data_IF_925751892421
#
_entry.id   IF_925751892421
#
_cell.length_a   1.000
_cell.length_b   1.000
_cell.length_c   1.000
_cell.angle_alpha   90.00
_cell.angle_beta   90.00
_cell.angle_gamma   90.00
#
_symmetry.space_group_name_H-M   'P 1'
#
loop_
_entity.id
_entity.type
_entity.pdbx_description
1 polymer ?
#
# COMPACT_ATOMS: atom_id res chain seq x y z
N UNK A 1 -28.30 -50.65 3.02
CA UNK A 1 -29.15 -50.07 4.32
C UNK A 1 -29.14 -49.37 4.70
N UNK A 2 -30.49 -48.58 4.54
CA UNK A 2 -31.60 -47.50 5.03
C UNK A 2 -30.75 -46.04 5.23
N UNK A 3 -31.56 -44.88 4.87
CA UNK A 3 -32.41 -44.37 4.80
C UNK A 3 -33.11 -43.36 5.64
N UNK A 4 -33.54 -42.50 5.04
CA UNK A 4 -34.17 -41.41 6.75
C UNK A 4 -35.18 -40.77 5.42
N UNK A 5 -36.06 -41.57 5.25
CA UNK A 5 -37.69 -40.72 5.58
C UNK A 5 -38.59 -39.85 5.78
N UNK A 6 -39.29 -40.09 4.43
CA UNK A 6 -40.20 -39.14 4.40
C UNK A 6 -41.33 -39.06 5.49
N UNK A 7 -41.64 -38.15 5.86
CA UNK A 7 -42.72 -37.55 6.42
C UNK A 7 -43.42 -36.63 5.86
N UNK A 8 -44.88 -37.83 4.80
CA UNK A 8 -45.81 -37.13 4.95
C UNK A 8 -47.17 -36.27 5.86
N UNK A 9 -47.16 -34.70 5.44
CA UNK A 9 -48.57 -34.65 6.53
C UNK A 9 -49.55 -34.50 5.14
N UNK A 10 -50.86 -35.09 5.35
CA UNK A 10 -52.08 -35.06 4.37
C UNK A 10 -52.42 -33.28 4.20
N UNK A 11 -52.90 -32.87 3.22
CA UNK A 11 -53.87 -31.75 3.09
C UNK A 11 -53.68 -30.76 3.80
N UNK A 12 -53.96 -29.87 2.68
CA UNK A 12 -54.84 -28.64 2.07
C UNK A 12 -54.04 -28.14 1.40
N UNK A 13 -54.46 -27.47 -0.22
CA UNK A 13 -54.47 -26.78 -1.47
C UNK A 13 -54.61 -25.07 -0.56
N UNK A 14 -53.72 -24.12 -1.55
CA UNK A 14 -52.98 -23.33 -1.17
C UNK A 14 -53.15 -21.76 -0.89
N UNK A 15 -53.08 -20.44 -0.35
CA UNK A 15 -53.30 -19.54 -0.60
C UNK A 15 -52.37 -19.15 -1.62
N UNK A 16 -52.58 -18.36 -2.29
CA UNK A 16 -51.43 -17.82 -4.34
C UNK A 16 -50.73 -16.58 -3.05
N UNK A 17 -49.76 -16.15 -3.98
CA UNK A 17 -48.74 -14.89 -3.40
C UNK A 17 -48.39 -14.55 -2.66
N UNK A 18 -46.71 -15.36 -2.79
CA UNK A 18 -45.41 -14.56 -2.22
C UNK A 18 -44.29 -14.86 -2.81
N UNK A 19 -44.13 -14.69 -4.55
CA UNK A 19 -42.57 -14.85 -4.17
C UNK A 19 -41.54 -14.07 -3.79
N UNK A 20 -40.97 -14.90 -2.49
CA UNK A 20 -40.04 -14.14 -2.02
C UNK A 20 -38.79 -14.25 -2.24
N UNK A 21 -38.42 -13.97 -3.49
CA UNK A 21 -37.06 -13.47 -3.39
C UNK A 21 -36.40 -12.72 -2.44
N UNK A 22 -35.77 -13.56 -1.62
CA UNK A 22 -34.51 -12.63 -0.80
C UNK A 22 -33.79 -12.14 -2.07
N UNK A 23 -33.81 -10.80 -2.42
CA UNK A 23 -32.77 -9.96 -3.13
C UNK A 23 -32.26 -9.18 -1.81
N UNK A 24 -31.04 -9.65 -1.63
CA UNK A 24 -30.33 -8.38 -0.77
C UNK A 24 -29.91 -7.48 -1.43
N UNK A 25 -31.09 -6.54 -1.13
CA UNK A 25 -30.47 -4.89 -1.37
C UNK A 25 -28.86 -4.13 -0.96
N UNK A 26 -28.00 -4.36 -1.56
CA UNK A 26 -26.98 -3.71 -1.21
C UNK A 26 -27.53 -1.97 -1.01
N UNK A 27 -28.31 -1.08 0.00
CA UNK A 27 -28.44 -0.10 0.36
C UNK A 27 -27.43 0.58 -0.05
N UNK A 28 -26.97 1.04 -1.32
CA UNK A 28 -26.23 2.41 -1.57
C UNK A 28 -25.71 3.63 -0.43
N UNK A 29 -24.64 4.16 -1.30
CA UNK A 29 -24.70 5.79 0.08
C UNK A 29 -25.79 6.46 -0.54
N UNK A 30 -26.34 6.39 -1.64
CA UNK A 30 -26.96 7.40 -1.86
C UNK A 30 -28.79 7.39 -1.09
N UNK A 31 -29.05 6.67 0.29
CA UNK A 31 -29.64 6.56 0.55
C UNK A 31 -30.09 7.08 2.10
N UNK A 32 -28.74 7.46 2.39
CA UNK A 32 -28.49 7.73 4.25
C UNK A 32 -28.95 9.01 4.45
N UNK A 33 -29.76 9.07 5.35
CA UNK A 33 -30.21 10.51 6.04
C UNK A 33 -29.03 10.70 7.18
N UNK A 34 -29.69 11.35 7.84
CA UNK A 34 -28.55 12.49 8.72
C UNK A 34 -28.54 12.27 9.63
N UNK A 35 -29.15 11.53 10.34
CA UNK A 35 -29.44 10.93 11.96
C UNK A 35 -28.07 10.10 12.09
N UNK A 36 -27.54 11.05 13.61
CA UNK A 36 -26.04 10.76 14.14
C UNK A 36 -25.40 9.24 14.32
N UNK A 37 -25.77 8.43 13.44
CA UNK A 37 -25.03 7.49 13.64
C UNK A 37 -23.51 7.17 12.28
N UNK A 38 -22.56 7.10 13.25
CA UNK A 38 -20.95 7.10 12.39
C UNK A 38 -21.75 6.33 10.91
N UNK A 39 -20.90 7.30 9.57
CA UNK A 39 -20.71 6.67 8.70
C UNK A 39 -19.42 5.56 8.16
N UNK A 40 -20.41 4.22 8.49
CA UNK A 40 -19.01 2.86 8.79
C UNK A 40 -18.60 2.99 7.61
N UNK A 41 -17.30 2.56 7.67
CA UNK A 41 -16.54 2.24 6.43
C UNK A 41 -16.81 0.70 6.07
N UNK A 42 -17.11 0.48 4.81
CA UNK A 42 -17.61 -0.34 4.39
C UNK A 42 -16.61 -1.21 3.23
N UNK A 43 -16.05 -2.45 3.80
CA UNK A 43 -14.79 -3.01 3.04
C UNK A 43 -14.91 -4.34 2.13
N UNK A 44 -15.39 -4.64 1.71
CA UNK A 44 -15.76 -5.14 0.18
C UNK A 44 -14.64 -6.38 0.20
N UNK A 45 -14.97 -7.94 0.78
CA UNK A 45 -14.00 -8.63 0.81
C UNK A 45 -14.00 -9.99 -0.13
N UNK A 46 -15.08 -9.95 -1.00
CA UNK A 46 -15.53 -10.98 -1.86
C UNK A 46 -14.35 -11.33 -2.88
N UNK A 47 -13.36 -10.54 -2.87
CA UNK A 47 -11.95 -10.82 -4.34
C UNK A 47 -12.59 -10.47 -5.32
N UNK A 48 -12.23 -8.99 -5.88
CA UNK A 48 -13.28 -8.44 -6.80
C UNK A 48 -12.32 -7.65 -8.00
N UNK A 49 -13.09 -8.10 -9.49
CA UNK A 49 -12.51 -6.73 -9.98
C UNK A 49 -12.12 -5.71 -9.77
N UNK A 50 -10.66 -4.79 -9.93
CA UNK A 50 -10.50 -3.47 -9.52
C UNK A 50 -11.42 -2.12 -10.10
N UNK A 51 -12.49 -2.46 -10.04
CA UNK A 51 -13.28 -1.51 -10.75
C UNK A 51 -13.73 -0.45 -9.62
N UNK A 52 -13.71 0.97 -10.35
CA UNK A 52 -13.48 2.17 -9.19
C UNK A 52 -15.24 2.63 -8.86
N UNK A 53 -16.47 1.74 -9.83
CA UNK A 53 -17.48 1.59 -9.65
C UNK A 53 -17.79 1.22 -8.60
N UNK A 54 -17.38 0.01 -7.86
CA UNK A 54 -17.59 -0.49 -6.48
C UNK A 54 -17.40 0.85 -4.88
N UNK A 55 -16.46 1.84 -5.48
CA UNK A 55 -16.50 2.71 -4.49
C UNK A 55 -17.78 3.52 -4.35
N UNK A 56 -18.45 4.00 -5.76
CA UNK A 56 -19.96 4.04 -5.72
C UNK A 56 -20.64 3.81 -4.22
N UNK A 57 -20.37 2.44 -3.56
CA UNK A 57 -21.33 1.30 -2.47
C UNK A 57 -20.59 0.83 -1.42
N UNK A 58 -19.05 1.29 -1.63
CA UNK A 58 -18.32 0.67 -0.78
C UNK A 58 -16.93 1.83 -0.48
N UNK A 59 -15.68 1.85 0.42
CA UNK A 59 -14.84 2.17 0.38
C UNK A 59 -13.58 2.01 0.62
N UNK A 60 -13.83 0.59 0.49
CA UNK A 60 -12.54 0.11 0.09
C UNK A 60 -12.95 -1.65 -0.61
N UNK A 61 -11.79 -2.06 -1.16
CA UNK A 61 -11.94 -3.68 -1.95
C UNK A 61 -10.94 -4.32 -1.68
N UNK A 62 -11.13 -5.21 -1.51
CA UNK A 62 -10.04 -6.67 -0.98
C UNK A 62 -9.25 -6.58 -2.55
N UNK A 63 -7.77 -6.24 -2.69
CA UNK A 63 -6.81 -6.78 -3.55
C UNK A 63 -6.96 -8.22 -4.50
N UNK A 64 -7.83 -9.02 -3.71
CA UNK A 64 -8.12 -10.78 -4.36
C UNK A 64 -6.67 -11.18 -4.13
N UNK A 65 -6.89 -12.99 -4.51
CA UNK A 65 -5.78 -13.50 -4.07
C UNK A 65 -5.84 -14.46 -2.76
N UNK A 66 -4.92 -14.55 -2.17
CA UNK A 66 -4.38 -15.14 -0.67
C UNK A 66 -4.38 -13.59 0.77
N UNK A 67 -4.54 -14.25 1.44
CA UNK A 67 -4.23 -13.70 2.68
C UNK A 67 -2.70 -13.10 2.99
N UNK A 68 -2.27 -14.23 3.07
CA UNK A 68 -0.47 -14.42 3.19
C UNK A 68 -0.23 -15.46 2.16
N UNK A 69 1.12 -15.58 2.06
CA UNK A 69 1.80 -15.81 0.94
C UNK A 69 3.12 -15.58 0.71
N UNK A 70 4.21 -16.45 0.04
CA UNK A 70 5.36 -15.97 -0.13
C UNK A 70 6.12 -16.37 -1.69
N UNK A 71 6.34 -15.62 -2.59
CA UNK A 71 7.60 -16.18 -3.30
C UNK A 71 8.25 -17.33 -3.35
N UNK A 72 8.39 -18.28 -4.07
CA UNK A 72 8.81 -19.49 -4.24
C UNK A 72 10.89 -19.14 -4.05
N UNK A 73 11.17 -19.95 -3.06
CA UNK A 73 12.47 -19.99 -2.39
C UNK A 73 13.55 -19.64 -3.98
N UNK A 74 13.20 -20.22 -4.83
CA UNK A 74 14.22 -20.80 -5.82
C UNK A 74 14.64 -19.49 -6.38
N UNK A 75 13.45 -18.46 -6.86
CA UNK A 75 13.34 -17.03 -7.04
C UNK A 75 14.53 -16.20 -6.31
N UNK A 76 14.27 -15.94 -4.81
CA UNK A 76 14.89 -15.30 -3.83
C UNK A 76 15.12 -16.06 -2.80
N UNK A 77 16.21 -16.87 -2.75
CA UNK A 77 16.86 -17.80 -2.14
C UNK A 77 17.79 -17.17 -0.72
N UNK A 78 18.26 -15.95 -0.82
CA UNK A 78 18.70 -15.21 -0.17
C UNK A 78 18.02 -14.04 0.94
N UNK A 79 16.49 -14.16 0.43
CA UNK A 79 15.85 -13.48 1.42
C UNK A 79 15.14 -14.03 2.45
N UNK A 80 14.37 -13.68 3.52
CA UNK A 80 14.03 -13.90 4.39
C UNK A 80 12.94 -14.40 4.54
N UNK A 81 12.13 -15.20 5.20
CA UNK A 81 10.45 -15.27 4.99
C UNK A 81 10.13 -14.17 4.87
N UNK A 82 10.16 -13.49 5.76
CA UNK A 82 9.32 -12.29 5.80
C UNK A 82 9.43 -11.20 4.45
N UNK A 83 11.02 -10.85 3.97
CA UNK A 83 11.08 -10.08 2.54
C UNK A 83 10.33 -10.66 1.92
N UNK A 84 10.34 -12.37 1.82
CA UNK A 84 9.46 -13.27 0.50
C UNK A 84 8.01 -12.48 0.47
N UNK A 85 7.20 -12.71 2.00
CA UNK A 85 6.09 -12.09 2.35
C UNK A 85 5.74 -10.95 1.79
N UNK A 86 6.73 -10.02 2.52
CA UNK A 86 6.12 -8.60 1.59
C UNK A 86 6.40 -8.48 0.25
N UNK A 87 7.09 -8.88 -0.73
CA UNK A 87 7.38 -8.64 -2.13
C UNK A 87 5.43 -9.79 -2.82
N UNK A 88 5.46 -10.52 -2.34
CA UNK A 88 4.60 -11.52 -2.58
C UNK A 88 3.13 -10.78 -2.63
N UNK A 89 2.77 -10.14 -0.92
CA UNK A 89 2.21 -9.27 -0.90
C UNK A 89 1.96 -7.78 -1.93
N UNK A 90 3.32 -7.20 -2.34
CA UNK A 90 3.13 -6.61 -3.31
C UNK A 90 2.84 -6.81 -4.88
N UNK A 91 3.39 -7.72 -5.36
CA UNK A 91 2.98 -8.76 -6.40
C UNK A 91 1.73 -8.99 -6.62
N UNK A 92 1.16 -9.03 -5.62
CA UNK A 92 -0.52 -9.24 -5.69
C UNK A 92 -1.39 -8.34 -5.70
N UNK A 93 -0.72 -6.95 -5.73
CA UNK A 93 -1.48 -5.64 -5.52
C UNK A 93 -0.91 -5.15 -7.30
N UNK A 94 -0.09 -5.65 -7.68
CA UNK A 94 0.75 -5.34 -8.73
C UNK A 94 -0.13 -6.04 -9.90
N UNK A 95 -0.20 -7.05 -9.59
CA UNK A 95 -0.84 -8.36 -10.96
C UNK A 95 -1.96 -8.35 -10.63
N UNK A 96 -3.12 -7.75 -9.88
CA UNK A 96 -4.37 -8.34 -9.89
C UNK A 96 -5.10 -6.48 -9.75
N UNK A 97 -3.90 -5.70 -9.06
CA UNK A 97 -5.04 -3.76 -9.70
C UNK A 97 -4.20 -3.38 -10.55
N UNK A 98 -2.69 -3.17 -10.45
CA UNK A 98 -2.02 -2.19 -11.14
C UNK A 98 -2.21 -2.62 -12.67
N UNK A 99 -1.70 -3.68 -13.10
CA UNK A 99 -2.10 -4.04 -14.69
C UNK A 99 -3.16 -4.14 -14.79
N UNK A 100 -4.25 -3.97 -13.72
CA UNK A 100 -5.64 -4.75 -14.66
C UNK A 100 -6.25 -3.04 -14.51
N UNK A 101 -6.47 -2.65 -13.96
CA UNK A 101 -7.06 -1.03 -13.71
C UNK A 101 -5.90 0.10 -12.81
N UNK A 102 -5.71 0.82 -13.97
CA UNK A 102 -4.33 2.05 -14.00
C UNK A 102 -5.29 3.12 -13.12
N UNK A 103 -6.74 2.88 -13.36
CA UNK A 103 -7.68 4.55 -13.01
C UNK A 103 -8.08 4.00 -11.41
N UNK A 104 -7.84 2.96 -11.15
CA UNK A 104 -8.24 1.95 -9.48
C UNK A 104 -7.38 2.84 -8.34
N UNK A 105 -7.92 3.85 -7.48
CA UNK A 105 -7.18 4.43 -6.35
C UNK A 105 -6.61 3.16 -5.38
N UNK A 106 -5.31 3.14 -5.49
CA UNK A 106 -4.63 1.92 -4.79
C UNK A 106 -4.74 2.69 -3.30
N UNK A 107 -5.27 3.72 -3.02
CA UNK A 107 -5.50 4.04 -1.61
C UNK A 107 -6.60 3.51 -0.91
N UNK A 108 -7.51 2.52 -2.24
CA UNK A 108 -9.05 2.38 -1.68
C UNK A 108 -8.89 0.70 -1.50
N UNK A 109 -7.73 0.36 -1.31
CA UNK A 109 -7.34 -1.06 -1.61
C UNK A 109 -7.58 -1.42 -0.13
N UNK A 110 -8.08 -2.79 0.17
CA UNK A 110 -7.78 -3.95 1.32
C UNK A 110 -6.98 -4.48 1.11
N UNK A 111 -5.35 -4.69 1.80
CA UNK A 111 -4.87 -5.75 2.13
C UNK A 111 -4.11 -6.38 3.28
N UNK A 112 -3.61 -7.54 3.90
CA UNK A 112 -3.28 -7.59 4.23
C UNK A 112 -1.96 -7.20 4.87
N UNK A 113 -2.21 -6.34 5.74
CA UNK A 113 -0.96 -5.65 6.07
C UNK A 113 0.36 -6.14 6.84
N UNK A 114 -0.05 -5.41 8.38
CA UNK A 114 1.54 -6.19 9.25
C UNK A 114 0.93 -7.25 9.95
N UNK A 115 1.80 -8.44 9.67
CA UNK A 115 1.29 -9.74 9.97
C UNK A 115 1.98 -10.35 10.69
N UNK A 116 1.96 -10.80 11.96
CA UNK A 116 2.66 -11.18 13.33
C UNK A 116 1.46 -12.12 13.88
N UNK A 117 1.82 -13.68 13.69
CA UNK A 117 0.32 -14.23 14.50
C UNK A 117 1.13 -15.53 14.65
N UNK A 118 0.75 -15.56 16.32
CA UNK A 118 0.56 -17.26 16.51
C UNK A 118 0.10 -18.22 15.97
N UNK A 119 -1.11 -18.42 15.43
CA UNK A 119 -2.42 -19.37 15.11
C UNK A 119 -2.20 -18.98 13.20
N UNK A 120 -3.03 -19.72 12.98
CA UNK A 120 -3.39 -19.44 11.41
C UNK A 120 -2.24 -19.76 10.55
N UNK A 121 -2.49 -19.03 9.07
CA UNK A 121 -1.50 -19.19 7.92
C UNK A 121 -0.41 -18.71 8.25
N UNK A 122 -0.46 -17.84 8.55
CA UNK A 122 0.80 -16.83 9.10
C UNK A 122 1.64 -17.26 10.21
N UNK A 123 1.34 -18.53 10.97
CA UNK A 123 2.51 -19.35 11.97
C UNK A 123 3.02 -20.62 10.73
N UNK A 124 2.01 -20.78 10.36
CA UNK A 124 2.71 -22.10 9.27
C UNK A 124 3.58 -21.61 8.00
N UNK A 125 3.44 -20.36 7.63
CA UNK A 125 4.00 -19.61 6.78
C UNK A 125 5.69 -18.97 7.62
N UNK A 126 5.48 -19.23 8.79
CA UNK A 126 7.07 -18.69 9.52
C UNK A 126 6.87 -17.05 9.82
N UNK A 127 5.57 -16.34 9.14
CA UNK A 127 5.71 -15.35 9.70
C UNK A 127 5.57 -14.58 11.37
N UNK A 128 5.47 -15.62 12.55
CA UNK A 128 6.37 -15.41 13.65
C UNK A 128 7.18 -15.07 13.43
N UNK A 129 8.14 -14.99 13.19
CA UNK A 129 9.56 -14.80 13.36
C UNK A 129 10.27 -13.72 12.51
N UNK A 130 10.77 -12.95 13.19
CA UNK A 130 11.06 -11.48 11.98
C UNK A 130 12.35 -11.08 12.76
N UNK A 131 13.09 -10.49 12.01
CA UNK A 131 14.30 -9.17 12.52
C UNK A 131 13.31 -8.06 13.29
N UNK A 132 13.54 -7.09 13.96
CA UNK A 132 13.04 -5.51 13.73
C UNK A 132 13.25 -4.93 12.43
N UNK A 133 14.52 -5.04 11.83
CA UNK A 133 14.34 -4.92 9.99
C UNK A 133 13.22 -5.31 9.55
N UNK A 134 13.18 -6.06 9.29
CA UNK A 134 12.10 -7.13 8.88
C UNK A 134 10.47 -6.45 9.13
N UNK A 135 10.49 -6.70 10.61
CA UNK A 135 9.27 -5.77 10.99
C UNK A 135 8.81 -3.98 10.65
N UNK A 136 10.03 -3.46 10.57
CA UNK A 136 10.17 -2.12 10.24
C UNK A 136 9.92 -1.85 8.98
N UNK A 137 10.08 -2.62 7.75
CA UNK A 137 10.03 -2.95 6.45
C UNK A 137 9.13 -2.70 6.21
N UNK A 138 8.32 -4.18 6.69
CA UNK A 138 6.78 -4.42 6.50
C UNK A 138 6.07 -2.86 7.18
N UNK A 139 6.27 -2.40 8.06
CA UNK A 139 5.22 -1.63 8.21
C UNK A 139 5.28 -0.36 7.72
N UNK A 140 6.54 -0.42 7.12
CA UNK A 140 6.72 1.14 6.00
C UNK A 140 6.18 0.80 5.26
N UNK A 141 6.67 -0.31 4.72
CA UNK A 141 6.21 -0.78 3.03
C UNK A 141 4.82 -0.57 3.06
N UNK A 142 4.19 -0.85 4.45
CA UNK A 142 2.57 -1.06 4.31
C UNK A 142 2.13 0.44 4.27
N UNK A 143 2.42 1.50 5.49
CA UNK A 143 2.09 2.35 5.37
C UNK A 143 2.36 3.49 4.04
N UNK A 144 3.63 3.36 3.77
CA UNK A 144 3.76 3.75 2.20
C UNK A 144 2.55 3.60 1.11
N UNK A 145 2.44 2.42 0.84
CA UNK A 145 1.16 2.94 -0.26
C UNK A 145 0.11 3.65 0.09
N UNK A 146 -0.01 4.26 1.26
CA UNK A 146 -1.35 4.78 1.08
C UNK A 146 -2.56 4.33 1.53
N UNK A 147 -2.67 3.12 2.29
CA UNK A 147 -4.20 2.81 2.28
C UNK A 147 -4.83 3.27 3.06
N UNK A 148 -5.90 3.76 2.90
CA UNK A 148 -7.18 4.46 3.94
C UNK A 148 -6.88 3.16 5.03
N UNK A 149 -7.42 2.08 4.11
CA UNK A 149 -8.17 0.89 5.47
C UNK A 149 -6.76 0.41 6.07
N UNK A 150 -6.34 0.08 7.06
CA UNK A 150 -5.01 -0.47 8.20
C UNK A 150 -5.22 -1.84 8.27
N UNK A 151 -5.28 -3.09 7.64
CA UNK A 151 -5.17 -4.26 8.74
C UNK A 151 -4.26 -4.45 9.22
N UNK A 152 -4.23 -4.93 10.29
CA UNK A 152 -3.09 -4.98 11.51
C UNK A 152 -3.61 -6.56 11.95
N UNK A 153 -2.28 -7.68 11.71
CA UNK A 153 -2.71 -9.25 12.06
C UNK A 153 -1.58 -9.48 13.47
N UNK A 154 -2.20 -9.09 14.23
CA UNK A 154 -0.59 -8.92 15.72
C UNK A 154 -1.06 -9.95 16.84
N UNK A 155 -0.16 -10.52 16.99
CA UNK A 155 -0.15 -11.35 18.14
C UNK A 155 0.90 -10.46 19.36
N UNK A 156 0.24 -10.15 20.00
CA UNK A 156 1.48 -8.59 21.14
C UNK A 156 2.37 -9.35 22.01
N UNK A 157 2.46 -10.67 22.17
CA UNK A 157 3.24 -11.36 22.56
C UNK A 157 4.27 -12.07 21.96
N UNK A 158 4.04 -11.99 20.50
CA UNK A 158 5.33 -11.68 19.48
C UNK A 158 6.11 -10.37 19.59
N UNK A 159 5.41 -9.54 19.63
CA UNK A 159 5.93 -7.85 19.37
C UNK A 159 7.16 -7.63 20.32
N UNK A 160 8.29 -6.96 20.42
CA UNK A 160 9.17 -6.80 21.31
C UNK A 160 9.00 -5.02 21.55
N UNK A 161 9.44 -4.47 22.35
CA UNK A 161 9.46 -2.66 22.48
C UNK A 161 9.66 -1.87 21.37
N UNK A 162 10.70 -2.14 20.33
CA UNK A 162 11.48 -1.90 18.80
C UNK A 162 10.28 -1.85 17.82
N UNK A 163 9.22 -2.86 17.91
CA UNK A 163 8.32 -3.25 16.86
C UNK A 163 7.18 -2.67 17.62
N UNK A 164 6.54 -2.31 18.37
CA UNK A 164 5.76 -1.47 18.57
C UNK A 164 5.92 0.13 18.28
N UNK A 165 7.53 0.47 18.74
CA UNK A 165 7.83 1.95 18.67
C UNK A 165 8.01 1.77 17.25
N UNK A 166 8.38 1.18 16.31
CA UNK A 166 8.69 1.37 14.91
C UNK A 166 7.16 1.39 14.43
N UNK A 167 5.83 0.28 14.57
CA UNK A 167 4.73 0.29 14.22
C UNK A 167 4.10 2.00 14.34
N UNK A 168 4.05 1.92 15.90
CA UNK A 168 3.58 3.41 15.78
C UNK A 168 4.05 4.58 15.25
N UNK A 169 5.62 4.85 15.04
CA UNK A 169 5.74 5.80 14.08
C UNK A 169 5.32 5.63 12.44
N UNK A 170 5.05 4.43 12.29
CA UNK A 170 4.76 4.18 11.19
C UNK A 170 2.87 4.79 10.81
N UNK A 171 2.64 4.45 11.80
CA UNK A 171 1.04 4.66 11.51
C UNK A 171 0.82 6.14 11.65
N UNK A 172 1.42 6.74 13.27
CA UNK A 172 1.42 8.19 13.03
C UNK A 172 2.11 8.88 11.83
N UNK A 173 3.06 8.43 11.55
CA UNK A 173 3.21 8.86 9.64
C UNK A 173 2.11 9.00 8.45
N UNK A 174 1.62 7.95 8.88
CA UNK A 174 0.30 7.72 7.82
C UNK A 174 -0.40 8.44 7.74
N UNK A 175 -0.98 8.36 9.84
CA UNK A 175 -2.92 9.51 9.82
C UNK A 175 -2.28 11.16 9.85
N UNK A 176 -0.90 11.39 9.85
CA UNK A 176 -0.67 12.72 10.09
C UNK A 176 -0.64 13.23 8.24
N UNK A 177 -0.62 12.25 7.27
CA UNK A 177 -0.33 12.65 6.01
C UNK A 177 -1.25 11.78 4.88
N UNK A 178 -2.44 11.93 5.40
CA UNK A 178 -3.22 10.97 4.87
C UNK A 178 -4.39 11.84 3.63
N UNK A 179 -4.31 12.93 3.98
CA UNK A 179 -4.48 13.80 2.93
C UNK A 179 -3.87 14.01 1.36
N UNK A 180 -2.44 13.55 2.03
CA UNK A 180 -1.31 13.36 0.32
C UNK A 180 -1.40 11.66 0.00
N UNK A 181 -1.24 10.73 0.98
CA UNK A 181 -1.44 9.50 0.80
C UNK A 181 -2.41 9.03 -0.11
N UNK A 182 -3.51 9.68 0.17
CA UNK A 182 -4.68 9.05 -0.45
C UNK A 182 -5.01 9.46 -2.08
N UNK A 183 -3.52 10.03 -2.59
CA UNK A 183 -3.53 9.94 -3.67
C UNK A 183 -2.36 8.91 -3.91
N UNK A 184 -2.19 7.90 -3.31
CA UNK A 184 -0.92 7.11 -4.24
C UNK A 184 -1.72 6.07 -5.32
N UNK A 185 -0.73 6.16 -6.02
CA UNK A 185 -0.32 5.30 -7.16
C UNK A 185 0.85 4.42 -7.36
N UNK A 186 0.56 3.60 -7.95
CA UNK A 186 1.79 2.70 -8.74
C UNK A 186 3.31 3.09 -9.49
N UNK A 187 4.18 3.14 -9.36
CA UNK A 187 4.79 4.53 -10.31
C UNK A 187 6.30 3.18 -10.28
N UNK A 188 6.97 3.50 -11.21
CA UNK A 188 8.05 2.41 -11.92
C UNK A 188 8.49 1.13 -11.92
N UNK A 189 8.62 0.32 -12.92
CA UNK A 189 8.95 -1.08 -12.23
C UNK A 189 7.72 -2.15 -12.20
N UNK A 190 8.14 -3.22 -12.18
CA UNK A 190 6.73 -4.08 -11.99
C UNK A 190 7.55 -5.57 -11.35
N UNK A 191 7.19 -6.71 -11.46
CA UNK A 191 7.52 -8.03 -10.84
C UNK A 191 7.99 -8.80 -11.93
N UNK A 192 7.56 -8.61 -13.41
CA UNK A 192 8.40 -9.29 -14.43
C UNK A 192 9.71 -9.54 -14.63
N UNK A 193 10.36 -8.40 -13.97
CA UNK A 193 12.00 -8.61 -13.66
C UNK A 193 12.86 -8.53 -12.20
N UNK A 194 11.32 -7.96 -11.29
CA UNK A 194 12.05 -7.46 -10.21
C UNK A 194 12.50 -6.34 -9.93
N UNK A 195 12.81 -5.71 -11.13
CA UNK A 195 13.15 -4.26 -11.21
C UNK A 195 12.62 -3.12 -10.09
N UNK A 196 13.25 -2.62 -9.36
CA UNK A 196 13.16 -1.61 -8.04
C UNK A 196 11.62 -0.98 -9.22
N UNK A 197 10.54 -0.55 -7.81
CA UNK A 197 9.40 0.22 -8.33
C UNK A 197 8.92 0.78 -7.03
N UNK A 198 7.75 1.52 -7.32
CA UNK A 198 7.86 2.61 -6.50
C UNK A 198 6.23 2.48 -6.41
N UNK A 199 5.41 3.37 -5.15
CA UNK A 199 3.96 4.15 -5.15
C UNK A 199 4.89 5.57 -4.79
N UNK A 200 3.59 6.23 -5.23
CA UNK A 200 4.43 7.84 -5.20
C UNK A 200 2.66 8.64 -5.30
N UNK A 201 2.53 9.65 -4.69
CA UNK A 201 1.65 10.53 -3.75
C UNK A 201 1.65 11.95 -3.97
N UNK A 202 0.41 13.15 -5.17
CA UNK A 202 0.85 14.12 -4.58
C UNK A 202 -0.30 15.36 -4.14
N UNK A 203 -0.55 16.38 -3.48
CA UNK A 203 -1.28 16.83 -2.90
C UNK A 203 -0.94 18.17 -3.67
N UNK A 204 -1.56 19.04 -4.63
CA UNK A 204 -1.72 20.04 -5.13
C UNK A 204 -1.57 21.18 -3.92
N UNK A 205 -1.28 22.47 -4.04
CA UNK A 205 -1.91 23.52 -2.96
C UNK A 205 -3.13 23.49 -2.80
N UNK A 206 -3.39 23.74 -1.36
CA UNK A 206 -5.08 23.79 -1.22
C UNK A 206 -4.98 25.43 -0.13
N UNK A 207 -6.01 25.80 -0.01
CA UNK A 207 -6.27 27.03 0.83
C UNK A 207 -5.66 26.43 2.30
N UNK A 208 -4.54 26.87 2.89
CA UNK A 208 -3.83 26.29 4.09
C UNK A 208 -3.07 25.70 4.04
N UNK A 209 -2.53 25.05 3.09
CA UNK A 209 -1.81 23.60 2.75
C UNK A 209 -1.08 23.64 1.75
N UNK A 210 0.60 24.09 1.86
CA UNK A 210 1.22 24.06 0.91
C UNK A 210 1.28 23.00 0.15
N UNK A 211 1.71 22.97 -1.30
CA UNK A 211 1.67 21.37 -1.94
C UNK A 211 2.77 20.16 -1.22
N UNK A 212 2.43 19.28 -1.63
CA UNK A 212 3.27 18.16 -0.58
C UNK A 212 3.26 17.16 -1.79
N UNK A 213 4.49 15.77 -1.70
CA UNK A 213 4.29 14.42 -2.15
C UNK A 213 4.86 13.87 -1.73
N UNK A 214 4.75 12.56 -1.43
CA UNK A 214 5.85 11.44 -1.38
C UNK A 214 5.72 10.26 -2.53
N UNK A 215 7.06 9.32 -2.22
CA UNK A 215 7.74 8.74 -3.20
C UNK A 215 8.35 7.81 -1.94
N UNK A 216 7.77 6.20 -2.03
CA UNK A 216 8.18 4.97 -1.37
C UNK A 216 8.70 4.27 -3.25
N UNK A 217 9.95 3.80 -2.56
CA UNK A 217 10.79 3.38 -3.34
C UNK A 217 11.17 1.67 -2.73
N UNK A 218 10.79 0.60 -3.66
CA UNK A 218 11.03 -1.34 -2.80
C UNK A 218 12.34 -1.14 -4.12
N UNK A 219 13.27 -2.00 -3.61
CA UNK A 219 13.91 -2.90 -3.71
C UNK A 219 13.70 -4.51 -3.45
N UNK A 220 12.98 -5.29 -4.32
CA UNK A 220 12.77 -6.86 -4.13
C UNK A 220 13.62 -7.69 -3.88
N UNK A 221 15.29 -7.37 -4.59
CA UNK A 221 16.66 -8.43 -4.34
C UNK A 221 17.17 -7.58 -3.08
N UNK A 222 18.11 -9.15 -3.08
CA UNK A 222 18.83 -8.96 -1.88
C UNK A 222 19.74 -8.64 -2.54
N UNK A 223 20.28 -7.56 -3.63
CA UNK A 223 21.70 -7.61 -4.15
C UNK A 223 21.02 -5.83 -4.92
N UNK A 224 22.06 -5.06 -4.74
CA UNK A 224 21.77 -3.50 -5.35
C UNK A 224 20.90 -3.69 -6.44
N UNK A 225 20.30 -2.55 -6.74
CA UNK A 225 19.63 -2.39 -8.14
C UNK A 225 19.65 -1.01 -8.53
N UNK A 226 19.42 -0.65 -9.53
CA UNK A 226 19.06 0.76 -10.44
C UNK A 226 17.37 0.81 -10.48
N UNK A 227 17.18 2.42 -9.92
CA UNK A 227 15.62 2.28 -10.58
C UNK A 227 15.50 2.39 -12.11
N UNK A 228 14.78 2.39 -12.73
CA UNK A 228 14.47 2.89 -14.40
C UNK A 228 14.64 4.62 -14.02
N UNK A 229 14.87 4.88 -15.40
CA UNK A 229 15.10 6.51 -15.35
C UNK A 229 13.74 6.64 -15.43
N UNK A 230 13.75 8.18 -14.44
CA UNK A 230 12.09 8.64 -14.47
C UNK A 230 12.63 10.17 -13.93
N UNK A 231 11.31 11.12 -13.77
CA UNK A 231 11.59 12.34 -13.69
C UNK A 231 10.39 12.65 -12.13
N UNK A 232 10.61 13.91 -11.38
CA UNK A 232 9.49 13.53 -10.32
C UNK A 232 8.44 14.21 -10.95
N UNK A 233 7.95 14.73 -11.69
CA UNK A 233 6.85 15.50 -12.51
C UNK A 233 5.94 13.80 -12.65
N UNK A 234 6.39 13.05 -13.73
CA UNK A 234 6.23 12.11 -14.03
C UNK A 234 5.53 11.17 -13.15
N UNK A 235 6.04 10.72 -12.22
CA UNK A 235 6.42 9.89 -11.04
C UNK A 235 5.60 10.26 -10.03
N UNK A 236 4.72 11.73 -9.47
CA UNK A 236 3.86 12.62 -8.71
C UNK A 236 2.76 12.58 -9.67
N UNK A 237 2.74 12.66 -10.82
CA UNK A 237 1.70 13.18 -11.77
C UNK A 237 0.98 14.48 -11.54
N UNK A 238 2.37 15.27 -11.57
CA UNK A 238 1.90 16.62 -11.55
C UNK A 238 1.29 17.04 -12.19
N UNK A 239 0.48 18.36 -11.87
CA UNK A 239 -0.61 19.54 -12.67
C UNK A 239 0.29 19.73 -14.02
N UNK A 240 -0.11 20.28 -14.95
CA UNK A 240 0.53 21.11 -16.10
C UNK A 240 1.52 22.05 -15.51
N UNK A 241 0.80 22.74 -14.87
CA UNK A 241 1.15 24.35 -14.49
C UNK A 241 2.31 23.71 -13.43
N UNK A 242 2.47 22.65 -12.75
CA UNK A 242 3.66 22.45 -11.78
C UNK A 242 4.59 21.74 -12.12
N UNK A 243 5.09 21.10 -13.60
CA UNK A 243 5.88 19.76 -13.79
C UNK A 243 7.23 20.93 -13.70
N UNK A 244 7.36 22.35 -13.84
CA UNK A 244 8.58 23.27 -13.57
C UNK A 244 8.95 23.64 -12.21
N UNK A 245 8.38 22.95 -11.23
CA UNK A 245 8.68 22.86 -9.97
C UNK A 245 9.92 22.51 -9.61
N UNK A 246 10.94 23.06 -8.83
CA UNK A 246 12.01 22.64 -7.95
C UNK A 246 11.55 22.14 -6.60
N UNK A 247 11.57 20.94 -6.30
CA UNK A 247 11.33 20.11 -5.31
C UNK A 247 12.36 20.33 -3.83
N UNK A 248 12.25 20.48 -2.90
CA UNK A 248 13.16 19.66 -1.83
C UNK A 248 12.50 18.24 -1.73
N UNK A 249 13.60 17.19 -1.24
CA UNK A 249 13.31 15.99 -1.12
C UNK A 249 13.86 15.88 -0.05
N UNK A 250 13.20 15.10 0.91
CA UNK A 250 14.05 14.53 1.79
C UNK A 250 13.54 13.19 2.45
N UNK A 251 14.68 12.31 3.15
CA UNK A 251 14.66 10.98 3.78
C UNK A 251 13.48 11.04 4.60
N UNK A 252 12.20 10.43 4.84
CA UNK A 252 11.47 10.23 5.93
C UNK A 252 12.00 8.71 6.52
N UNK A 253 12.10 7.55 5.36
CA UNK A 253 13.06 6.40 6.16
C UNK A 253 13.57 5.93 4.55
N UNK A 254 14.22 5.23 5.02
CA UNK A 254 15.47 4.40 4.41
C UNK A 254 15.87 3.19 5.38
N UNK A 255 15.13 2.17 5.03
CA UNK A 255 14.97 0.38 5.97
C UNK A 255 16.05 -0.60 4.99
N UNK A 256 17.60 -0.41 5.37
CA UNK A 256 18.12 -1.47 4.73
C UNK A 256 19.29 -2.28 5.72
N UNK A 257 20.34 -2.96 5.64
CA UNK A 257 21.24 -3.02 6.15
C UNK A 257 22.36 -2.50 5.86
N UNK A 258 21.87 -1.19 5.35
CA UNK A 258 23.46 -0.24 5.03
C UNK A 258 23.49 0.90 5.82
N UNK A 259 24.40 1.42 6.08
CA UNK A 259 24.47 2.60 6.65
C UNK A 259 22.73 4.22 6.29
N UNK A 260 22.65 4.78 6.74
CA UNK A 260 21.92 6.45 6.62
C UNK A 260 22.46 6.51 5.29
N UNK A 261 21.67 6.72 4.65
CA UNK A 261 21.50 7.73 3.73
C UNK A 261 22.12 9.22 3.94
N UNK A 262 23.17 9.54 3.63
CA UNK A 262 24.11 10.85 3.74
C UNK A 262 24.22 11.53 2.62
N UNK A 263 23.78 12.71 2.53
CA UNK A 263 23.23 13.50 0.79
C UNK A 263 22.77 12.89 0.63
N UNK A 264 22.21 13.80 -0.76
CA UNK A 264 20.76 13.73 -1.53
C UNK A 264 20.02 12.01 -1.44
N UNK A 265 19.24 11.79 -0.76
CA UNK A 265 18.21 10.42 -1.24
C UNK A 265 18.48 9.90 -2.27
N UNK A 266 17.96 10.54 -3.72
CA UNK A 266 18.32 10.48 -4.87
C UNK A 266 19.56 10.14 -5.85
N UNK A 267 20.41 9.90 -4.95
CA UNK A 267 22.13 10.13 -5.39
C UNK A 267 22.81 10.72 -5.66
N UNK A 268 23.14 11.20 -6.82
CA UNK A 268 24.02 12.58 -7.46
C UNK A 268 23.13 13.03 -8.50
N UNK A 269 22.25 13.73 -8.65
CA UNK A 269 21.62 14.36 -9.84
C UNK A 269 22.49 15.23 -10.14
N UNK A 270 22.61 15.06 -11.08
CA UNK A 270 23.63 16.15 -12.40
C UNK A 270 23.24 17.74 -12.03
N UNK A 271 22.14 17.54 -10.91
CA UNK A 271 21.79 18.94 -10.60
C UNK A 271 20.87 19.20 -9.18
N UNK A 272 21.63 18.50 -8.94
CA UNK A 272 21.26 18.45 -7.33
C UNK A 272 21.88 19.17 -6.72
N UNK A 273 21.73 20.43 -5.49
CA UNK A 273 22.41 21.65 -4.47
C UNK A 273 21.97 20.93 -3.24
N UNK A 274 22.94 20.78 -2.99
CA UNK A 274 22.42 20.33 -1.38
C UNK A 274 22.43 20.58 -0.21
N UNK A 275 21.97 20.60 0.53
CA UNK A 275 21.31 20.76 2.21
C UNK A 275 21.42 19.89 3.17
N UNK A 276 22.46 19.39 4.02
CA UNK A 276 22.71 18.55 4.83
C UNK A 276 21.74 17.60 5.18
N UNK A 277 22.41 16.68 5.73
CA UNK A 277 21.07 15.50 6.05
C UNK A 277 19.87 15.29 5.34
N UNK A 278 20.67 14.08 4.32
CA UNK A 278 19.75 13.63 3.47
C UNK A 278 18.59 14.13 2.88
N UNK A 279 18.65 15.59 2.76
CA UNK A 279 18.06 16.43 2.25
C UNK A 279 18.82 17.07 0.39
N UNK A 280 17.66 17.48 -0.70
CA UNK A 280 18.44 18.16 -1.89
C UNK A 280 17.37 19.13 -2.49
N UNK A 281 17.93 19.72 -3.23
CA UNK A 281 16.39 19.99 -4.60
C UNK A 281 16.69 19.44 -5.97
N UNK A 282 15.71 19.02 -6.74
CA UNK A 282 15.57 18.97 -7.87
C UNK A 282 14.84 19.43 -8.63
N UNK A 283 15.00 19.89 -9.67
CA UNK A 283 13.91 19.77 -10.32
C UNK A 283 13.15 19.27 -11.05
N UNK A 284 11.81 18.86 -10.59
CA UNK A 284 10.72 17.98 -11.11
C UNK A 284 11.08 17.45 -12.56
N UNK A 285 10.74 18.24 -13.18
CA UNK A 285 11.20 17.29 -14.74
C UNK A 285 12.48 16.88 -15.50
N UNK A 286 13.60 16.98 -14.44
CA UNK A 286 15.11 16.49 -14.91
C UNK A 286 15.16 15.11 -14.47
N UNK A 287 15.60 14.23 -15.59
CA UNK A 287 15.88 12.84 -15.66
C UNK A 287 16.76 12.52 -14.60
N UNK A 288 16.03 11.32 -13.90
CA UNK A 288 16.97 10.82 -12.70
C UNK A 288 16.63 8.92 -12.81
N UNK A 289 17.65 8.55 -12.39
CA UNK A 289 17.76 7.10 -11.24
C UNK A 289 18.05 7.22 -9.95
N UNK A 290 17.83 6.41 -9.03
CA UNK A 290 18.20 5.83 -7.89
C UNK A 290 18.82 4.82 -7.57
N UNK A 291 20.04 4.90 -7.45
CA UNK A 291 20.28 3.54 -6.66
C UNK A 291 19.65 3.06 -5.22
N UNK A 292 19.64 1.88 -5.56
CA UNK A 292 19.01 1.11 -4.24
C UNK A 292 19.91 -0.16 -3.87
N UNK A 293 19.38 -0.25 -2.24
CA UNK A 293 20.17 -0.82 -1.60
C UNK A 293 19.94 -2.05 -1.29
N UNK A 294 20.16 -3.12 -0.89
CA UNK A 294 19.97 -4.39 -1.30
C UNK A 294 18.58 -4.90 0.32
N UNK A 295 17.18 -5.15 -0.51
CA UNK A 295 16.09 -5.17 0.30
C UNK A 295 15.53 -3.97 0.32
N UNK A 296 16.04 -2.65 0.18
CA UNK A 296 15.50 -1.63 0.59
C UNK A 296 13.82 -0.88 0.27
N UNK A 297 13.63 0.04 1.51
CA UNK A 297 12.64 0.65 1.71
C UNK A 297 12.97 1.98 1.59
N UNK A 298 12.37 2.67 0.97
CA UNK A 298 13.10 3.88 0.69
C UNK A 298 12.37 5.02 0.77
N UNK A 299 11.37 6.17 1.45
CA UNK A 299 10.21 6.49 1.63
C UNK A 299 10.99 8.35 1.63
N UNK A 300 10.49 9.15 0.54
CA UNK A 300 11.13 10.45 0.83
C UNK A 300 9.75 11.48 0.86
N UNK A 301 10.12 12.44 1.46
CA UNK A 301 8.99 13.54 1.33
C UNK A 301 9.15 14.81 0.09
N UNK A 302 8.46 15.03 -0.69
CA UNK A 302 8.88 16.18 -1.62
C UNK A 302 8.23 17.14 -1.38
N UNK A 303 8.20 18.36 -1.17
CA UNK A 303 7.87 19.91 -1.31
C UNK A 303 8.35 20.97 -2.16
N UNK A 304 7.70 21.61 -2.78
CA UNK A 304 8.00 22.76 -3.63
C UNK A 304 8.67 23.59 -2.99
N UNK A 305 9.93 24.13 -3.47
CA UNK A 305 11.01 25.15 -2.95
C UNK A 305 9.79 26.28 -2.63
N UNK A 306 10.22 26.79 -1.48
CA UNK A 306 9.09 28.25 -1.83
C UNK A 306 9.66 29.24 -2.49
N UNK A 307 8.72 29.75 -3.74
CA UNK A 307 9.12 30.60 -4.24
C UNK A 307 8.81 32.25 -3.67
N UNK A 308 9.70 32.10 -3.07
CA UNK A 308 10.00 33.74 -2.57
C UNK A 308 9.88 35.06 -3.46
#
# INVERSE_FOLDING_TARGET
>A
IRSAKHVRRNGTSPPRGASGRREGEARGKENRSSSEEDDPWINLTTGTWPSPFFLLWADSIWRGGGDTGAVPRSMLADLTLRQRWIIWRELLVWRNVVKRASFFPLAQLMIHGVVVGLHGEALLRGLHQHTHLDFAQEAWSFVGMGLQLQELYLSPSLLQAADWANLAEALKWSRANLDVLRDSHWVLGGFEDLQPYGVASWRPAIPGKPARGFLMLRNPLGRRQETGLFTLDSVLELPSREIGLALQVEVVRSLSDGPQRLGCALGKPRHASGAGRGACVVEASKQMSVAMRPVEVLILDLRPLDQS
#
